data_IF_137805047524
#
_entry.id   IF_137805047524
#
_cell.length_a   1.000
_cell.length_b   1.000
_cell.length_c   1.000
_cell.angle_alpha   90.00
_cell.angle_beta   90.00
_cell.angle_gamma   90.00
#
_symmetry.space_group_name_H-M   'P 1'
#
loop_
_entity.id
_entity.type
_entity.pdbx_description
1 polymer ?
#
# COMPACT_ATOMS: atom_id res chain seq x y z
N UNK A 1 -22.88 33.45 -16.91
CA UNK A 1 -21.36 32.51 -16.31
C UNK A 1 -22.40 31.71 -14.98
N UNK A 2 -21.53 30.06 -15.08
CA UNK A 2 -20.54 29.35 -15.91
C UNK A 2 -19.43 29.76 -16.08
N UNK A 3 -18.37 29.01 -15.42
CA UNK A 3 -17.64 27.71 -15.73
C UNK A 3 -17.22 27.75 -14.40
N UNK A 4 -16.48 26.97 -13.28
CA UNK A 4 -16.92 25.51 -13.25
C UNK A 4 -16.95 25.05 -11.81
N UNK A 5 -17.85 23.68 -11.76
CA UNK A 5 -17.84 22.68 -10.38
C UNK A 5 -16.49 22.29 -10.41
N UNK A 6 -16.05 22.01 -9.47
CA UNK A 6 -14.42 21.75 -9.46
C UNK A 6 -14.74 20.34 -9.17
N UNK A 7 -14.65 19.26 -10.13
CA UNK A 7 -14.80 18.13 -10.05
C UNK A 7 -14.23 17.16 -9.07
N UNK A 8 -15.46 16.82 -8.12
CA UNK A 8 -15.10 16.35 -6.80
C UNK A 8 -15.41 14.78 -7.46
N UNK A 9 -15.02 14.38 -8.09
CA UNK A 9 -14.47 13.03 -8.68
C UNK A 9 -13.18 12.45 -8.36
N UNK A 10 -12.00 13.95 -8.25
CA UNK A 10 -10.93 14.06 -7.97
C UNK A 10 -10.78 13.76 -6.43
N UNK A 11 -11.08 14.84 -5.97
CA UNK A 11 -11.78 15.05 -4.41
C UNK A 11 -12.27 13.91 -3.55
N UNK A 12 -13.16 13.23 -4.24
CA UNK A 12 -13.62 11.47 -3.51
C UNK A 12 -12.24 10.48 -3.68
N UNK A 13 -11.82 10.16 -4.45
CA UNK A 13 -10.51 9.70 -4.81
C UNK A 13 -9.67 9.84 -3.85
N UNK A 14 -9.77 11.42 -3.20
CA UNK A 14 -8.03 11.35 -2.19
C UNK A 14 -8.78 11.59 -0.68
N UNK A 15 -9.74 11.93 -0.68
CA UNK A 15 -10.68 11.75 1.27
C UNK A 15 -10.42 10.50 1.77
N UNK A 16 -10.52 9.25 1.11
CA UNK A 16 -10.37 7.77 1.18
C UNK A 16 -9.17 7.44 1.73
N UNK A 17 -9.00 7.94 3.33
CA UNK A 17 -7.25 7.56 3.84
C UNK A 17 -6.21 6.97 2.87
N UNK A 18 -5.12 8.64 3.29
CA UNK A 18 -3.91 8.34 2.75
C UNK A 18 -3.15 6.90 3.10
N UNK A 19 -3.26 6.04 2.90
CA UNK A 19 -2.45 4.79 2.89
C UNK A 19 -0.50 4.74 3.23
N UNK A 20 0.13 4.76 4.08
CA UNK A 20 1.51 5.05 4.27
C UNK A 20 1.66 4.10 3.24
N UNK A 21 2.26 4.55 2.38
CA UNK A 21 3.61 3.87 1.15
C UNK A 21 2.28 3.06 -0.29
N UNK A 22 3.29 2.48 -1.12
CA UNK A 22 2.97 2.16 -1.95
C UNK A 22 2.36 0.83 -1.83
N UNK A 23 3.20 -0.41 -1.11
CA UNK A 23 2.75 -1.51 -0.73
C UNK A 23 1.18 -1.52 -0.14
N UNK A 24 0.33 -0.57 0.88
CA UNK A 24 -0.38 -0.35 1.31
C UNK A 24 -1.58 -0.34 0.44
N UNK A 25 -1.47 0.87 -0.37
CA UNK A 25 -1.72 0.94 -1.84
C UNK A 25 -2.40 -0.24 -2.46
N UNK A 26 -1.64 -0.92 -3.06
CA UNK A 26 -1.48 -1.77 -3.91
C UNK A 26 -1.78 -3.06 -3.17
N UNK A 27 -1.89 -3.28 -1.57
CA UNK A 27 -2.70 -4.43 -0.54
C UNK A 27 -4.00 -3.96 -1.04
N UNK A 28 -4.74 -2.72 -0.74
CA UNK A 28 -6.32 -2.63 -0.92
C UNK A 28 -6.92 -2.80 -2.40
N UNK A 29 -5.61 -2.45 -3.47
CA UNK A 29 -6.18 -2.67 -4.97
C UNK A 29 -6.28 -4.27 -4.82
N UNK A 30 -5.62 -5.12 -4.53
CA UNK A 30 -5.79 -6.60 -4.36
C UNK A 30 -6.76 -7.10 -3.90
N UNK A 31 -7.16 -6.72 -2.10
CA UNK A 31 -8.75 -6.75 -1.47
C UNK A 31 -9.64 -6.60 -2.38
N UNK A 32 -9.92 -5.60 -3.14
CA UNK A 32 -11.12 -5.05 -4.07
C UNK A 32 -10.96 -5.88 -5.65
N UNK A 33 -10.12 -6.51 -5.36
CA UNK A 33 -10.03 -7.51 -6.76
C UNK A 33 -10.66 -8.76 -6.26
N UNK A 34 -10.45 -9.01 -4.81
CA UNK A 34 -10.81 -10.21 -4.35
C UNK A 34 -9.75 -11.85 -4.80
N UNK A 35 -8.60 -11.13 -4.73
CA UNK A 35 -7.46 -12.01 -5.03
C UNK A 35 -8.36 -13.13 -3.64
N UNK A 36 -7.44 -14.49 -3.75
CA UNK A 36 -7.81 -15.64 -2.86
C UNK A 36 -6.99 -15.42 -1.42
N UNK A 37 -7.74 -15.57 -0.64
CA UNK A 37 -7.29 -15.01 0.76
C UNK A 37 -5.84 -15.82 1.21
N UNK A 38 -5.37 -16.63 0.81
CA UNK A 38 -4.00 -17.13 1.37
C UNK A 38 -2.74 -16.16 0.73
N UNK A 39 -3.46 -15.67 -0.32
CA UNK A 39 -1.84 -14.55 -0.80
C UNK A 39 -2.45 -12.94 -0.40
N UNK A 40 -3.62 -12.90 0.04
CA UNK A 40 -3.58 -11.42 0.87
C UNK A 40 -3.28 -11.81 2.33
N UNK A 41 -3.66 -12.71 3.01
CA UNK A 41 -2.77 -13.28 4.77
C UNK A 41 -1.53 -13.23 4.39
N UNK A 42 -0.67 -13.45 3.21
CA UNK A 42 0.80 -13.28 3.19
C UNK A 42 1.38 -12.03 3.13
N UNK A 43 0.76 -11.42 2.03
CA UNK A 43 1.14 -9.61 2.37
C UNK A 43 0.36 -8.96 3.14
N UNK A 44 -0.36 -9.41 4.39
CA UNK A 44 -0.94 -8.78 5.46
C UNK A 44 0.46 -8.64 6.52
N UNK A 45 1.26 -9.88 6.50
CA UNK A 45 2.70 -10.30 7.56
C UNK A 45 3.21 -8.27 6.96
N UNK A 46 3.72 -8.14 5.92
CA UNK A 46 4.17 -7.09 5.29
C UNK A 46 4.12 -5.70 5.07
N UNK A 47 2.29 -5.66 5.53
CA UNK A 47 2.12 -4.37 5.75
C UNK A 47 1.32 -3.80 7.01
N UNK A 48 1.52 -5.38 8.38
CA UNK A 48 1.48 -4.40 10.07
C UNK A 48 2.76 -4.20 9.88
N UNK A 49 2.91 -2.97 10.66
CA UNK A 49 4.40 -2.31 10.86
C UNK A 49 4.30 -2.24 12.64
N UNK A 50 3.50 -2.84 13.39
CA UNK A 50 3.39 -2.85 14.76
C UNK A 50 4.69 -3.74 16.00
N UNK A 51 4.89 -3.27 16.61
CA UNK A 51 5.80 -4.20 17.54
C UNK A 51 6.87 -4.82 16.83
N UNK A 52 7.44 -5.97 17.45
CA UNK A 52 8.61 -6.79 16.80
C UNK A 52 8.41 -7.30 15.57
N UNK A 53 7.47 -8.14 14.58
CA UNK A 53 6.77 -8.18 13.48
C UNK A 53 7.21 -7.17 12.40
N UNK A 54 8.40 -6.65 12.18
CA UNK A 54 8.78 -5.60 11.09
C UNK A 54 9.13 -5.71 9.67
N UNK A 55 8.71 -7.33 9.55
CA UNK A 55 9.62 -7.87 7.93
C UNK A 55 9.36 -7.20 7.05
N UNK A 56 8.08 -6.20 6.88
CA UNK A 56 8.27 -5.36 5.78
C UNK A 56 9.27 -4.14 5.67
N UNK A 57 9.77 -3.81 6.53
CA UNK A 57 11.22 -3.16 6.81
C UNK A 57 12.58 -3.33 6.35
N UNK A 58 12.75 -4.86 7.02
CA UNK A 58 13.83 -5.71 6.92
C UNK A 58 14.37 -6.34 5.57
N UNK A 59 12.67 -6.86 5.02
CA UNK A 59 13.24 -6.87 3.82
C UNK A 59 13.53 -5.86 2.94
N UNK A 60 13.32 -4.31 3.16
CA UNK A 60 13.51 -3.54 1.84
C UNK A 60 15.26 -3.32 2.62
N UNK A 61 15.67 -3.10 3.60
CA UNK A 61 16.84 -3.06 3.86
C UNK A 61 17.49 -4.04 3.61
N UNK A 62 17.75 -5.04 3.38
CA UNK A 62 18.24 -6.10 2.92
C UNK A 62 18.43 -6.12 1.68
N UNK A 63 17.37 -6.27 0.90
CA UNK A 63 17.49 -6.06 -0.60
C UNK A 63 18.55 -5.07 -1.23
N UNK A 64 17.63 -3.57 -0.40
CA UNK A 64 19.08 -3.19 -0.82
C UNK A 64 19.96 -2.95 -0.84
N UNK A 65 21.07 -3.62 0.41
CA UNK A 65 22.56 -3.80 0.94
C UNK A 65 22.48 -4.68 0.26
N UNK A 66 21.98 -5.80 -0.42
CA UNK A 66 22.23 -6.96 -1.08
C UNK A 66 22.28 -6.38 -2.51
N UNK A 67 21.97 -5.32 -3.09
CA UNK A 67 22.01 -4.81 -4.40
C UNK A 67 23.04 -4.07 -4.66
N UNK A 68 23.71 -3.69 -3.19
CA UNK A 68 24.83 -2.76 -3.37
C UNK A 68 26.41 -3.42 -3.14
N UNK A 69 26.14 -4.44 -2.35
CA UNK A 69 27.41 -5.55 -2.15
C UNK A 69 27.21 -6.35 -3.31
N UNK A 70 26.43 -6.63 -4.10
CA UNK A 70 26.65 -7.25 -5.30
C UNK A 70 26.58 -6.79 -6.68
#
# INVERSE_FOLDING_TARGET
MSVCEHDNSKTIRTTGMKFAGRLNREYRAAQSKGLPYPILWAVEYFTVDEGNFRYGRYYRLAGWYCHIAM
#
